data_IF_792123051458
#
_entry.id   IF_792123051458
#
_cell.length_a   1.000
_cell.length_b   1.000
_cell.length_c   1.000
_cell.angle_alpha   90.00
_cell.angle_beta   90.00
_cell.angle_gamma   90.00
#
_symmetry.space_group_name_H-M   'P 1'
#
loop_
_entity.id
_entity.type
_entity.pdbx_description
1 polymer ?
#
# COMPACT_ATOMS: atom_id res chain seq x y z
N UNK A 1 18.12 16.69 -10.81
CA UNK A 1 16.36 16.46 -11.57
C UNK A 1 16.58 15.51 -10.36
N UNK A 2 16.73 15.05 -9.33
CA UNK A 2 16.80 14.13 -8.08
C UNK A 2 14.54 13.45 -8.54
N UNK A 3 14.71 12.71 -9.99
CA UNK A 3 13.20 12.20 -10.03
C UNK A 3 13.21 11.49 -9.31
N UNK A 4 11.81 10.91 -8.95
CA UNK A 4 11.10 8.98 -8.10
C UNK A 4 11.02 8.26 -9.92
N UNK A 5 11.32 7.43 -9.91
CA UNK A 5 11.00 6.39 -11.26
C UNK A 5 9.64 5.59 -10.47
N UNK A 6 8.87 5.92 -11.70
CA UNK A 6 7.26 5.65 -11.36
C UNK A 6 7.30 4.30 -12.49
N UNK A 7 5.95 4.02 -12.57
CA UNK A 7 5.46 2.87 -13.10
C UNK A 7 4.99 3.59 -14.03
N UNK A 8 5.06 4.54 -14.72
CA UNK A 8 4.66 5.49 -15.91
C UNK A 8 5.88 6.30 -16.70
N UNK A 9 7.04 5.65 -15.66
CA UNK A 9 8.08 6.70 -16.29
C UNK A 9 9.10 5.62 -16.44
N UNK A 10 9.28 4.54 -15.86
CA UNK A 10 10.18 3.59 -16.49
C UNK A 10 10.04 3.35 -17.38
N UNK A 11 9.20 3.18 -18.28
CA UNK A 11 8.98 2.35 -19.61
C UNK A 11 8.05 1.42 -19.43
N UNK A 12 7.76 0.94 -20.73
CA UNK A 12 6.50 -0.19 -20.86
C UNK A 12 6.96 -1.31 -22.06
N UNK A 13 8.01 -2.11 -21.10
CA UNK A 13 8.73 -3.20 -21.90
C UNK A 13 7.87 -4.69 -21.76
N UNK A 14 7.08 -4.76 -20.91
CA UNK A 14 6.90 -6.06 -19.89
C UNK A 14 4.98 -6.05 -19.74
N UNK A 15 4.52 -6.89 -20.46
CA UNK A 15 3.30 -7.15 -19.99
C UNK A 15 3.00 -7.84 -18.65
N UNK A 16 3.53 -7.67 -17.52
CA UNK A 16 3.42 -8.16 -16.57
C UNK A 16 3.49 -7.11 -14.97
N UNK A 17 2.43 -7.24 -14.55
CA UNK A 17 2.48 -6.37 -13.13
C UNK A 17 2.82 -6.53 -12.03
N UNK A 18 4.34 -5.84 -12.30
CA UNK A 18 5.31 -6.30 -10.51
C UNK A 18 5.32 -5.51 -9.52
N UNK A 19 4.58 -6.02 -8.45
CA UNK A 19 4.95 -4.84 -7.22
C UNK A 19 6.33 -4.18 -7.12
N UNK A 20 6.23 -3.18 -6.80
CA UNK A 20 7.77 -2.74 -6.54
C UNK A 20 8.20 -3.68 -5.17
N UNK A 21 9.35 -4.40 -5.91
CA UNK A 21 10.56 -5.11 -4.99
C UNK A 21 10.79 -4.46 -3.58
N UNK A 22 10.99 -2.92 -3.60
CA UNK A 22 10.80 -2.31 -1.72
C UNK A 22 10.06 -2.56 -1.37
N UNK A 23 8.78 -2.73 -1.75
CA UNK A 23 6.95 -3.42 -0.81
C UNK A 23 7.73 -4.35 -0.09
N UNK A 24 8.37 -5.18 -0.25
CA UNK A 24 8.87 -6.57 0.65
C UNK A 24 10.59 -6.31 0.98
N UNK A 25 10.90 -5.88 0.08
CA UNK A 25 12.53 -5.96 0.55
C UNK A 25 12.58 -4.24 1.84
N UNK A 26 11.28 -3.24 1.67
CA UNK A 26 11.45 -2.87 3.18
C UNK A 26 10.78 -3.07 4.30
N UNK A 27 9.85 -4.23 4.43
CA UNK A 27 9.13 -4.66 4.83
C UNK A 27 7.87 -3.76 4.85
N UNK A 28 7.30 -3.54 4.00
CA UNK A 28 5.89 -2.97 3.89
C UNK A 28 4.71 -3.49 4.43
N UNK A 29 4.87 -4.89 3.79
CA UNK A 29 3.95 -6.11 4.20
C UNK A 29 3.62 -6.31 6.16
N UNK A 30 4.38 -5.45 6.35
CA UNK A 30 4.74 -5.88 7.71
C UNK A 30 4.17 -4.48 8.36
N UNK A 31 4.12 -3.43 7.81
CA UNK A 31 3.46 -2.20 8.17
C UNK A 31 2.45 -1.69 8.36
N UNK A 32 1.35 -2.19 6.97
CA UNK A 32 0.35 -2.10 6.62
C UNK A 32 -0.71 -3.30 6.67
N UNK A 33 -2.19 -2.67 6.51
CA UNK A 33 -3.06 -3.93 6.71
C UNK A 33 -3.04 -4.57 5.26
N UNK A 34 -3.64 -6.33 5.72
CA UNK A 34 -3.43 -7.63 5.07
C UNK A 34 -4.07 -7.04 3.72
N UNK A 35 -4.76 -6.66 3.46
CA UNK A 35 -5.62 -5.66 1.79
C UNK A 35 -4.72 -5.40 1.06
N UNK A 36 -3.61 -4.62 1.72
CA UNK A 36 -2.49 -3.60 0.44
C UNK A 36 -2.03 -3.99 -0.34
N UNK A 37 -1.53 -5.53 -1.10
CA UNK A 37 -1.17 -6.04 -2.15
C UNK A 37 -2.41 -5.48 -2.85
N UNK A 38 -3.92 -6.17 -2.61
CA UNK A 38 -4.92 -6.34 -3.56
C UNK A 38 -5.47 -4.90 -3.60
N UNK A 39 -4.90 -3.80 -2.66
CA UNK A 39 -5.33 -2.30 -3.68
C UNK A 39 -4.37 -2.01 -4.49
N UNK A 40 -2.77 -2.57 -4.35
CA UNK A 40 -1.74 -1.95 -5.20
C UNK A 40 -2.06 -2.57 -6.46
N UNK A 41 -2.51 -3.84 -6.43
CA UNK A 41 -2.51 -4.34 -7.48
C UNK A 41 -3.55 -4.02 -9.00
N UNK A 42 -4.59 -3.43 -8.02
CA UNK A 42 -5.93 -2.93 -8.55
C UNK A 42 -5.28 -1.06 -9.37
N UNK A 43 -5.32 -0.62 -8.32
CA UNK A 43 -4.31 0.61 -8.63
C UNK A 43 -3.37 0.50 -9.59
N UNK A 44 -2.33 -0.58 -9.75
CA UNK A 44 -1.42 -0.22 -10.89
C UNK A 44 -2.00 -0.38 -12.60
N UNK A 45 -2.90 -1.76 -11.89
CA UNK A 45 -4.15 -1.87 -13.43
C UNK A 45 -4.58 -0.77 -13.62
N UNK A 46 -5.16 0.16 -13.34
CA UNK A 46 -5.74 1.11 -13.54
C UNK A 46 -4.89 2.26 -13.79
N UNK A 47 -3.72 2.92 -12.76
CA UNK A 47 -2.64 3.47 -13.77
C UNK A 47 -2.13 3.22 -14.97
N UNK A 48 -1.83 2.11 -15.26
CA UNK A 48 -1.44 1.19 -16.81
C UNK A 48 -2.80 1.32 -17.60
N UNK A 49 -4.01 1.75 -17.49
CA UNK A 49 -4.94 2.32 -18.08
C UNK A 49 -5.34 3.31 -18.53
N UNK A 50 -4.08 4.48 -17.70
CA UNK A 50 -4.22 6.11 -17.66
C UNK A 50 -5.34 6.66 -17.43
N UNK A 51 -6.30 6.25 -16.29
CA UNK A 51 -7.05 6.38 -15.46
C UNK A 51 -6.85 7.49 -14.87
N UNK A 52 -7.47 8.41 -14.66
CA UNK A 52 -7.84 9.73 -13.35
C UNK A 52 -7.96 8.96 -12.23
N UNK A 53 -7.55 9.86 -11.19
CA UNK A 53 -7.92 9.45 -9.60
C UNK A 53 -9.27 8.98 -9.77
N UNK A 54 -9.87 9.69 -10.07
CA UNK A 54 -11.72 9.91 -9.85
C UNK A 54 -12.20 9.00 -10.74
N UNK A 55 -11.57 8.47 -12.33
CA UNK A 55 -12.04 7.37 -12.81
C UNK A 55 -11.77 6.00 -11.95
N UNK A 56 -10.53 6.08 -11.53
CA UNK A 56 -9.90 4.67 -11.20
C UNK A 56 -10.64 4.55 -9.55
N UNK A 57 -11.13 6.08 -9.04
CA UNK A 57 -11.97 5.38 -7.68
C UNK A 57 -13.68 4.70 -7.82
N UNK A 58 -14.22 5.61 -9.22
CA UNK A 58 -15.07 4.82 -9.57
C UNK A 58 -14.99 3.50 -10.01
N UNK A 59 -14.07 2.77 -10.86
CA UNK A 59 -13.82 2.00 -10.98
C UNK A 59 -13.38 0.64 -9.50
N UNK A 60 -12.89 1.30 -9.28
CA UNK A 60 -12.75 0.21 -7.91
C UNK A 60 -13.65 0.12 -7.07
N UNK A 61 -14.53 0.84 -6.91
CA UNK A 61 -15.98 0.75 -6.09
C UNK A 61 -16.85 -0.32 -6.82
N UNK A 62 -17.09 -0.09 -8.05
CA UNK A 62 -17.68 -0.48 -9.30
C UNK A 62 -17.11 -2.35 -8.80
N UNK A 63 -15.73 -2.43 -8.88
CA UNK A 63 -15.86 -3.84 -8.30
C UNK A 63 -15.14 -4.18 -7.16
N UNK A 64 -15.42 -3.58 -6.00
CA UNK A 64 -15.81 -3.83 -4.41
C UNK A 64 -17.23 -4.33 -4.12
N UNK A 65 -18.66 -3.34 -5.35
CA UNK A 65 -19.84 -3.95 -5.25
C UNK A 65 -19.74 -5.45 -6.16
N UNK A 66 -19.56 -5.29 -7.01
CA UNK A 66 -19.68 -6.41 -8.36
C UNK A 66 -18.84 -7.85 -7.93
N UNK A 67 -17.95 -8.06 -6.85
CA UNK A 67 -17.02 -8.96 -6.33
C UNK A 67 -17.93 -9.25 -4.87
N UNK A 68 -18.90 -8.37 -4.56
CA UNK A 68 -18.96 -8.73 -2.99
C UNK A 68 -18.06 -8.47 -2.13
N UNK A 69 -17.27 -7.26 -2.39
CA UNK A 69 -16.00 -7.63 -1.40
C UNK A 69 -16.23 -6.93 -0.37
N UNK A 70 -17.70 -6.53 0.20
CA UNK A 70 -17.98 -6.17 1.37
C UNK A 70 -17.62 -6.46 2.31
N UNK A 71 -16.85 -5.98 3.57
CA UNK A 71 -16.14 -4.93 3.37
C UNK A 71 -14.79 -5.03 3.22
N UNK A 72 -13.86 -3.87 2.69
CA UNK A 72 -12.72 -3.62 3.04
C UNK A 72 -12.88 -2.62 4.11
N UNK A 73 -14.12 -2.53 4.84
CA UNK A 73 -14.44 -2.11 6.18
C UNK A 73 -14.31 -3.77 7.51
N UNK A 74 -12.83 -4.04 7.29
CA UNK A 74 -12.42 -4.88 8.63
C UNK A 74 -13.68 -4.96 9.93
N UNK A 75 -14.77 -5.32 9.77
CA UNK A 75 -15.34 -5.97 11.07
C UNK A 75 -14.47 -7.02 11.38
N UNK A 76 -13.63 -7.08 12.17
CA UNK A 76 -13.11 -8.14 12.97
C UNK A 76 -13.90 -9.34 13.54
N UNK A 77 -14.47 -9.85 12.95
CA UNK A 77 -14.83 -11.13 13.45
C UNK A 77 -14.27 -12.01 14.06
N UNK A 78 -14.69 -12.47 15.25
CA UNK A 78 -14.05 -12.64 16.37
C UNK A 78 -14.42 -14.52 16.38
N UNK A 79 -13.92 -15.08 15.32
CA UNK A 79 -14.55 -16.39 14.81
C UNK A 79 -13.77 -17.39 15.45
N UNK A 80 -12.73 -17.30 16.27
CA UNK A 80 -12.08 -18.53 16.96
C UNK A 80 -10.50 -19.01 16.21
N UNK A 81 -10.81 -19.00 14.69
CA UNK A 81 -9.72 -18.99 13.98
C UNK A 81 -8.80 -17.56 13.24
N UNK A 82 -9.54 -16.82 13.51
CA UNK A 82 -8.56 -15.53 12.90
C UNK A 82 -7.81 -14.60 13.96
N UNK A 83 -7.73 -15.57 15.23
CA UNK A 83 -7.13 -14.59 16.04
C UNK A 83 -5.89 -14.37 16.15
N UNK A 84 -4.73 -14.61 15.25
CA UNK A 84 -3.57 -14.12 15.10
C UNK A 84 -3.52 -13.04 13.69
N UNK A 85 -5.05 -13.13 12.44
CA UNK A 85 -4.94 -12.28 12.01
C UNK A 85 -5.30 -11.03 12.55
N UNK A 86 -6.18 -10.96 13.67
CA UNK A 86 -6.84 -9.93 14.26
C UNK A 86 -5.83 -9.38 15.11
N UNK A 87 -4.77 -10.30 16.08
CA UNK A 87 -3.58 -9.43 16.36
C UNK A 87 -3.04 -8.61 15.67
N UNK A 88 -2.43 -9.01 14.43
CA UNK A 88 -1.72 -8.56 13.82
C UNK A 88 -2.24 -7.11 13.10
N UNK A 89 -3.62 -7.47 12.66
CA UNK A 89 -4.17 -6.11 12.13
C UNK A 89 -4.71 -4.98 13.12
N UNK A 90 -4.82 -5.35 14.16
CA UNK A 90 -4.57 -4.60 15.46
C UNK A 90 -3.15 -4.12 16.16
N UNK A 91 -2.41 -4.75 15.70
CA UNK A 91 -0.68 -4.37 15.62
C UNK A 91 -0.74 -2.99 14.76
N UNK A 92 -1.25 -3.61 13.55
CA UNK A 92 -0.94 -2.15 12.44
C UNK A 92 -1.71 -1.00 12.75
N UNK A 93 -2.81 -1.21 13.29
CA UNK A 93 -3.72 0.05 13.17
C UNK A 93 -2.65 0.87 14.55
N UNK A 94 -2.65 0.42 15.78
CA UNK A 94 -1.66 0.90 16.61
C UNK A 94 -0.54 1.34 16.24
N UNK A 95 0.39 0.79 14.91
CA UNK A 95 1.47 1.63 14.53
C UNK A 95 1.48 2.59 13.73
N UNK A 96 0.05 2.54 12.59
CA UNK A 96 -0.54 3.90 11.84
C UNK A 96 -0.89 4.49 13.00
N UNK A 97 -1.75 4.63 14.33
CA UNK A 97 -2.66 5.27 15.10
C UNK A 97 -1.61 6.33 15.66
N UNK A 98 -0.36 5.70 16.04
CA UNK A 98 1.08 6.30 17.12
C UNK A 98 1.15 7.39 15.60
N UNK A 99 1.65 6.54 14.25
CA UNK A 99 2.37 7.82 13.62
C UNK A 99 1.36 8.44 12.80
N UNK A 100 0.65 8.70 13.39
CA UNK A 100 -0.68 10.14 13.16
C UNK A 100 -1.40 9.37 11.82
N UNK A 101 -1.38 8.35 11.25
CA UNK A 101 -2.10 7.69 10.24
C UNK A 101 -3.56 7.33 10.73
N UNK A 102 -4.60 7.25 10.12
CA UNK A 102 -6.11 6.40 10.41
C UNK A 102 -5.91 5.49 9.44
N UNK A 103 -6.16 4.06 9.77
CA UNK A 103 -6.69 2.46 9.67
C UNK A 103 -7.95 2.80 8.86
N UNK A 104 -7.38 2.49 7.54
CA UNK A 104 -8.35 2.49 6.09
C UNK A 104 -9.42 1.53 6.23
N UNK A 105 -10.34 2.42 6.21
CA UNK A 105 -11.60 1.58 6.16
C UNK A 105 -12.51 1.52 5.05
N UNK A 106 -12.23 2.32 3.89
CA UNK A 106 -12.53 2.28 2.64
C UNK A 106 -11.38 2.62 1.74
N UNK A 107 -11.72 2.13 0.44
CA UNK A 107 -11.11 2.70 -0.57
C UNK A 107 -10.51 3.99 -0.56
N UNK A 108 -11.01 4.92 -0.54
CA UNK A 108 -10.65 6.04 -0.55
C UNK A 108 -9.48 6.52 0.60
N UNK A 109 -9.68 5.53 2.11
CA UNK A 109 -8.75 6.15 3.00
C UNK A 109 -7.51 5.18 2.85
N UNK A 110 -7.87 4.21 2.14
CA UNK A 110 -6.83 3.25 1.17
C UNK A 110 -5.59 4.29 0.94
N UNK A 111 -6.13 4.07 -0.46
CA UNK A 111 -5.18 5.92 -1.86
C UNK A 111 -4.77 6.47 -0.44
N UNK A 112 -5.72 7.09 0.46
CA UNK A 112 -4.94 8.61 1.11
C UNK A 112 -3.83 7.61 1.80
N UNK A 113 -3.83 6.74 2.35
CA UNK A 113 -2.58 6.17 3.60
C UNK A 113 -1.51 5.60 2.30
N UNK A 114 -1.77 5.53 1.76
CA UNK A 114 -0.48 5.13 0.42
C UNK A 114 -0.12 6.23 -0.13
N UNK A 115 -0.66 7.16 -0.81
CA UNK A 115 0.01 8.95 -0.81
C UNK A 115 0.59 9.58 0.24
N UNK A 116 -0.23 9.43 1.54
CA UNK A 116 0.81 9.52 2.75
C UNK A 116 2.05 8.91 3.42
N UNK A 117 2.51 7.90 2.95
CA UNK A 117 3.14 7.05 3.26
C UNK A 117 4.40 6.84 1.86
N UNK A 118 3.77 7.53 0.66
CA UNK A 118 4.88 7.73 -0.30
C UNK A 118 4.86 6.44 -1.37
N UNK A 119 4.04 5.31 -0.99
CA UNK A 119 4.06 4.50 -1.92
C UNK A 119 3.27 4.56 -3.12
N UNK A 120 1.98 5.52 -3.46
CA UNK A 120 1.61 6.51 -4.36
C UNK A 120 1.54 7.74 -4.21
N UNK A 121 1.86 8.07 -5.70
CA UNK A 121 2.18 9.91 -5.85
C UNK A 121 0.62 10.28 -6.71
N UNK A 122 0.59 11.16 -6.52
CA UNK A 122 -0.76 11.99 -6.92
C UNK A 122 0.50 13.48 -8.25
N UNK A 123 0.10 13.23 -9.93
CA UNK A 123 0.20 13.49 -10.56
C UNK A 123 -0.80 14.65 -11.20
N UNK A 124 -0.68 15.72 -11.14
CA UNK A 124 -1.37 16.83 -12.00
C UNK A 124 -1.19 16.94 -13.45
N UNK A 125 -2.06 17.06 -14.58
CA UNK A 125 -2.02 16.93 -15.45
C UNK A 125 -3.46 17.26 -16.35
N UNK A 126 -3.35 18.18 -17.18
CA UNK A 126 -4.30 18.80 -17.68
C UNK A 126 -5.74 19.49 -16.68
N UNK A 127 -5.71 19.53 -15.75
CA UNK A 127 -6.80 19.52 -14.36
C UNK A 127 -7.42 18.03 -14.19
N UNK A 128 -6.53 17.11 -14.48
CA UNK A 128 -6.84 16.04 -13.68
C UNK A 128 -5.46 15.38 -12.91
N UNK A 129 -6.02 14.68 -11.71
CA UNK A 129 -5.04 14.37 -10.62
C UNK A 129 -4.99 12.30 -11.20
N UNK A 130 -3.93 11.86 -11.56
CA UNK A 130 -3.07 10.60 -11.77
C UNK A 130 -2.65 9.77 -10.21
N UNK A 131 -2.95 9.00 -10.10
CA UNK A 131 -1.69 8.02 -9.59
C UNK A 131 -0.85 7.59 -9.80
N UNK A 132 0.24 7.41 -9.53
CA UNK A 132 1.05 6.79 -10.19
C UNK A 132 1.98 6.03 -9.00
N UNK A 133 3.37 4.60 -8.83
CA UNK A 133 3.39 4.11 -7.91
C UNK A 133 4.97 4.30 -8.00
N UNK A 134 5.33 4.57 -6.69
CA UNK A 134 7.03 4.66 -6.74
C UNK A 134 7.37 3.75 -6.66
N UNK A 135 8.50 3.61 -7.48
CA UNK A 135 9.86 2.45 -8.00
C UNK A 135 10.58 2.03 -6.90
N UNK A 136 11.32 3.73 -7.26
CA UNK A 136 12.52 3.89 -6.73
C UNK A 136 12.87 5.65 -6.77
N UNK A 137 13.26 5.92 -5.24
CA UNK A 137 13.92 5.45 -4.23
C UNK A 137 12.19 5.01 -3.81
N UNK A 138 12.12 3.55 -3.46
CA UNK A 138 10.87 3.17 -2.48
C UNK A 138 10.86 3.44 -1.13
N UNK A 139 9.80 4.07 -0.25
CA UNK A 139 9.94 4.52 1.22
C UNK A 139 10.11 3.77 1.71
N UNK A 140 10.92 4.11 3.19
CA UNK A 140 11.15 2.73 3.86
C UNK A 140 10.54 3.37 5.64
N UNK A 141 9.88 2.08 5.99
CA UNK A 141 9.22 2.52 7.20
C UNK A 141 9.12 3.34 8.12
N UNK A 142 10.59 2.83 8.85
CA UNK A 142 10.83 3.24 10.10
C UNK A 142 11.72 5.06 9.58
N UNK A 143 11.65 5.55 8.36
CA UNK A 143 11.29 6.93 7.94
C UNK A 143 10.18 8.17 8.26
N UNK A 144 9.30 6.86 8.49
CA UNK A 144 8.04 7.33 7.99
C UNK A 144 6.86 7.50 9.33
N UNK A 145 7.08 5.81 9.42
CA UNK A 145 6.30 5.51 10.53
C UNK A 145 7.00 5.43 12.22
N UNK A 146 6.33 5.45 13.20
CA UNK A 146 6.76 5.45 14.60
C UNK A 146 6.78 4.17 15.18
N UNK A 147 7.95 3.76 15.56
CA UNK A 147 8.21 1.77 15.89
C UNK A 147 8.66 2.61 17.20
N UNK A 148 8.32 1.73 18.07
CA UNK A 148 8.50 1.39 19.66
C UNK A 148 10.27 0.71 18.89
N UNK A 149 11.20 0.34 19.97
CA UNK A 149 12.27 -0.13 19.98
C UNK A 149 12.18 -1.39 19.52
N UNK A 150 11.93 -2.26 20.26
CA UNK A 150 11.21 -3.76 19.63
C UNK A 150 10.62 -3.86 18.21
N UNK A 151 9.60 -3.13 18.33
CA UNK A 151 9.01 -3.42 16.95
C UNK A 151 9.93 -2.99 15.70
N UNK A 152 11.03 -1.89 16.01
CA UNK A 152 12.02 -1.46 14.89
C UNK A 152 13.05 -2.38 14.53
N UNK A 153 13.43 -2.94 15.78
CA UNK A 153 14.74 -4.04 15.86
C UNK A 153 14.16 -5.76 15.29
N UNK A 154 12.92 -5.96 15.03
CA UNK A 154 11.99 -6.40 14.51
C UNK A 154 12.10 -6.42 13.20
N UNK A 155 11.65 -5.08 12.76
CA UNK A 155 11.76 -4.72 11.21
C UNK A 155 12.78 -5.03 10.62
N UNK A 156 14.15 -4.72 10.84
CA UNK A 156 15.36 -4.28 10.84
C UNK A 156 15.65 -6.13 10.67
N UNK A 157 15.82 -7.02 11.77
CA UNK A 157 16.00 -8.19 11.43
C UNK A 157 15.10 -9.12 10.15
N UNK A 158 13.94 -8.78 10.09
CA UNK A 158 13.30 -9.32 9.31
C UNK A 158 13.79 -8.95 7.47
N UNK A 159 13.75 -7.55 7.80
CA UNK A 159 14.61 -6.58 5.98
C UNK A 159 16.10 -7.64 5.84
N UNK A 160 16.69 -8.05 6.81
CA UNK A 160 17.99 -8.68 6.48
C UNK A 160 17.78 -10.05 6.53
N UNK A 161 17.07 -10.94 6.40
CA UNK A 161 16.30 -12.03 6.40
C UNK A 161 16.16 -12.32 4.83
N UNK A 162 15.52 -11.09 4.40
CA UNK A 162 15.14 -11.05 2.96
C UNK A 162 16.14 -10.08 1.85
N UNK A 163 17.21 -10.06 2.41
CA UNK A 163 18.20 -9.84 1.52
C UNK A 163 19.32 -11.09 1.31
N UNK A 164 19.35 -11.59 2.39
CA UNK A 164 20.29 -13.01 2.38
C UNK A 164 19.83 -14.38 1.16
N UNK A 165 18.66 -14.61 0.78
CA UNK A 165 18.09 -15.05 -0.17
C UNK A 165 17.82 -14.74 -1.61
N UNK A 166 18.78 -13.91 -2.09
CA UNK A 166 19.34 -13.61 -3.57
C UNK A 166 20.03 -14.66 -3.96
#
# INVERSE_FOLDING_TARGET
MLGFQTILNTGWDHDDIYVPSGFLRNAWNLCLPKGTLSILLSVMSYVLQGLSKEELLEQMRREEKELHLSPFTFHLKNDGADGEIIKRENEVRKLLERSGYEYPQNIESWLSLLVQVGILIEIRYKNRIFLDLVVEPYPVPEKILTFQDDELHFLLIHRESLKTHK
#
